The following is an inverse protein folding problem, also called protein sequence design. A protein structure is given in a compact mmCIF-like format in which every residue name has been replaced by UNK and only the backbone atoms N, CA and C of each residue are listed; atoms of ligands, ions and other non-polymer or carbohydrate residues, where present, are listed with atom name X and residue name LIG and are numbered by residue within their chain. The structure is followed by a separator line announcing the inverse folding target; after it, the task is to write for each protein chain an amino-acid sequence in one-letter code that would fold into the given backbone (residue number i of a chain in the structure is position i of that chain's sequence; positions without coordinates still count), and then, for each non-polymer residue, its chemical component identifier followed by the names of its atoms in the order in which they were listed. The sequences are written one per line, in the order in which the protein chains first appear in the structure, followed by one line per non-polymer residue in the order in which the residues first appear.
data_IF_520554934640
#
_entry.id   IF_520554934640
#
_cell.length_a   1.000
_cell.length_b   1.000
_cell.length_c   1.000
_cell.angle_alpha   90.00
_cell.angle_beta   90.00
_cell.angle_gamma   90.00
#
_symmetry.space_group_name_H-M   'P 1'
#
loop_
_entity.id
_entity.type
_entity.pdbx_description
1 polymer ?
#
# COMPACT_ATOMS: atom_id res chain seq x y z
N UNK A 1 31.86 -32.82 -39.66
CA UNK A 1 31.60 -32.57 -38.54
C UNK A 1 30.58 -32.95 -38.14
N UNK A 2 30.54 -33.78 -36.91
CA UNK A 2 29.18 -34.56 -36.29
C UNK A 2 28.00 -33.69 -35.88
N UNK A 3 27.04 -34.04 -36.34
CA UNK A 3 25.68 -33.41 -35.42
C UNK A 3 25.26 -34.13 -34.49
N UNK A 4 25.15 -33.55 -33.31
CA UNK A 4 24.60 -34.19 -31.81
C UNK A 4 23.30 -34.53 -32.15
N UNK A 5 22.11 -35.61 -32.25
CA UNK A 5 20.77 -35.72 -32.00
C UNK A 5 21.05 -35.68 -30.24
N UNK A 6 19.76 -35.09 -29.77
CA UNK A 6 19.46 -35.26 -28.63
C UNK A 6 18.13 -35.27 -28.57
N UNK A 7 17.01 -36.42 -28.35
CA UNK A 7 15.56 -36.67 -28.15
C UNK A 7 15.36 -36.13 -26.77
N UNK A 8 13.97 -34.92 -27.03
CA UNK A 8 13.58 -34.60 -26.00
C UNK A 8 12.49 -35.67 -25.73
N UNK A 9 12.22 -36.49 -24.69
CA UNK A 9 10.76 -37.46 -24.50
C UNK A 9 9.56 -36.59 -24.28
N UNK A 10 8.72 -36.56 -24.97
CA UNK A 10 7.14 -36.31 -24.14
C UNK A 10 7.29 -37.46 -23.25
N UNK A 11 6.97 -36.96 -21.88
CA UNK A 11 6.03 -37.47 -21.09
C UNK A 11 4.40 -37.08 -20.73
N UNK A 12 3.63 -37.79 -21.57
CA UNK A 12 1.52 -37.11 -21.32
C UNK A 12 1.64 -37.73 -20.30
N UNK A 13 0.84 -36.66 -19.32
CA UNK A 13 -0.95 -37.42 -18.52
C UNK A 13 -1.35 -37.07 -19.08
N UNK A 14 -2.37 -38.19 -18.74
CA UNK A 14 -3.85 -38.16 -19.24
C UNK A 14 -4.51 -37.48 -18.20
N UNK A 15 -5.93 -36.77 -18.44
CA UNK A 15 -6.47 -35.62 -18.36
C UNK A 15 -7.92 -36.96 -17.46
N UNK A 16 -7.73 -37.04 -16.11
CA UNK A 16 -9.19 -37.77 -16.09
C UNK A 16 -10.54 -36.72 -15.23
N UNK A 17 -11.59 -36.57 -16.32
CA UNK A 17 -12.28 -36.35 -15.99
C UNK A 17 -13.59 -37.04 -15.48
N UNK A 18 -13.99 -36.48 -14.38
CA UNK A 18 -15.21 -36.83 -12.92
C UNK A 18 -16.22 -36.48 -13.28
N UNK A 19 -17.28 -36.75 -13.53
CA UNK A 19 -18.84 -36.00 -14.13
C UNK A 19 -19.07 -36.20 -12.65
N UNK A 20 -20.37 -34.92 -12.37
CA UNK A 20 -21.18 -34.40 -11.20
C UNK A 20 -22.20 -35.37 -11.88
N UNK A 21 -23.04 -35.98 -10.78
CA UNK A 21 -24.21 -35.95 -10.54
C UNK A 21 -25.12 -35.42 -8.92
N UNK A 22 -26.25 -34.48 -8.73
CA UNK A 22 -26.99 -34.23 -7.65
C UNK A 22 -27.91 -34.83 -7.22
N UNK A 23 -27.93 -35.29 -5.65
CA UNK A 23 -28.90 -35.29 -5.41
C UNK A 23 -29.44 -34.48 -3.99
N UNK A 24 -30.94 -33.71 -4.21
CA UNK A 24 -31.54 -33.46 -3.04
C UNK A 24 -32.72 -34.08 -2.81
N UNK A 25 -33.28 -33.86 -1.42
CA UNK A 25 -34.68 -34.40 -1.12
C UNK A 25 -34.27 -34.49 0.31
N UNK A 26 -34.44 -33.95 1.44
CA UNK A 26 -35.60 -32.95 2.15
C UNK A 26 -36.98 -33.87 2.68
N UNK A 27 -37.05 -33.51 3.87
CA UNK A 27 -37.98 -33.85 4.98
C UNK A 27 -38.16 -35.12 5.93
N UNK A 28 -38.29 -35.30 7.32
CA UNK A 28 -39.43 -34.27 8.09
C UNK A 28 -38.87 -34.72 9.46
N UNK A 29 -39.09 -34.10 10.17
CA UNK A 29 -39.48 -33.89 11.32
C UNK A 29 -40.69 -33.88 11.91
N UNK A 30 -41.15 -33.70 13.45
CA UNK A 30 -42.49 -33.67 14.05
C UNK A 30 -42.11 -34.74 15.30
N UNK A 31 -42.81 -34.80 16.18
CA UNK A 31 -43.80 -34.27 16.57
C UNK A 31 -43.37 -33.85 18.51
N UNK A 32 -43.39 -32.86 19.65
CA UNK A 32 -44.40 -31.51 19.73
C UNK A 32 -44.92 -31.77 20.92
N UNK A 33 -44.98 -30.65 22.34
CA UNK A 33 -45.80 -30.33 22.79
C UNK A 33 -44.70 -30.04 24.02
N UNK A 34 -45.19 -29.02 25.34
CA UNK A 34 -45.44 -27.14 24.77
C UNK A 34 -45.57 -26.93 26.32
N UNK A 35 -45.37 -25.88 26.33
CA UNK A 35 -45.48 -24.93 27.79
C UNK A 35 -45.57 -24.97 29.41
N UNK A 36 -45.14 -23.98 29.72
CA UNK A 36 -45.39 -23.84 31.60
C UNK A 36 -44.35 -22.35 31.86
N UNK A 37 -44.52 -21.51 32.38
CA UNK A 37 -44.14 -19.96 32.33
C UNK A 37 -43.59 -19.99 34.15
N UNK A 38 -42.18 -19.72 34.26
CA UNK A 38 -42.08 -18.39 35.29
C UNK A 38 -41.80 -18.92 37.06
N UNK A 39 -40.24 -19.11 37.12
CA UNK A 39 -40.20 -18.35 38.49
C UNK A 39 -38.31 -18.65 39.02
N UNK A 40 -37.75 -17.71 39.13
CA UNK A 40 -36.79 -17.31 39.55
C UNK A 40 -35.52 -18.38 40.42
N UNK A 41 -34.36 -18.76 40.35
CA UNK A 41 -33.59 -18.45 40.86
C UNK A 41 -32.17 -18.83 40.79
N UNK A 42 -30.87 -17.86 41.15
CA UNK A 42 -29.65 -18.06 40.87
C UNK A 42 -29.06 -19.41 41.06
N UNK A 43 -28.17 -19.74 40.09
CA UNK A 43 -26.73 -19.67 40.75
C UNK A 43 -26.03 -20.35 39.28
N UNK A 44 -25.26 -19.75 38.63
CA UNK A 44 -24.24 -20.45 38.40
C UNK A 44 -23.79 -20.58 37.26
N UNK A 45 -22.78 -20.46 36.37
CA UNK A 45 -22.22 -21.33 35.05
C UNK A 45 -22.52 -20.63 33.55
N UNK A 46 -21.20 -19.87 33.32
CA UNK A 46 -20.57 -20.04 31.81
C UNK A 46 -21.10 -19.79 31.06
N UNK A 47 -20.78 -19.01 30.12
CA UNK A 47 -20.42 -18.37 28.63
C UNK A 47 -21.87 -17.68 28.24
N UNK A 48 -21.07 -16.36 27.20
CA UNK A 48 -20.99 -16.36 25.97
C UNK A 48 -20.36 -15.16 25.74
N UNK A 49 -19.93 -15.10 24.58
CA UNK A 49 -19.68 -14.42 23.54
C UNK A 49 -18.87 -12.65 23.40
N UNK A 50 -17.83 -13.26 22.97
CA UNK A 50 -17.47 -11.76 22.39
C UNK A 50 -16.11 -12.40 21.91
N UNK A 51 -16.18 -13.02 20.19
CA UNK A 51 -15.43 -13.08 19.07
C UNK A 51 -15.16 -11.93 18.75
N UNK A 52 -13.09 -12.03 18.75
CA UNK A 52 -12.55 -10.25 17.86
C UNK A 52 -12.41 -9.20 19.56
N UNK A 53 -11.25 -10.04 20.17
CA UNK A 53 -10.49 -8.77 20.86
C UNK A 53 -9.55 -10.08 20.75
N UNK A 54 -8.26 -10.62 20.50
CA UNK A 54 -7.18 -11.49 21.02
C UNK A 54 -5.79 -11.16 20.17
N UNK A 55 -5.67 -10.05 19.65
CA UNK A 55 -4.50 -9.09 18.95
C UNK A 55 -3.77 -8.37 19.88
N UNK A 56 -4.03 -7.90 21.04
CA UNK A 56 -3.38 -7.01 21.34
C UNK A 56 -3.02 -7.97 23.35
N UNK A 57 -2.97 -9.10 23.68
CA UNK A 57 -2.80 -10.06 24.72
C UNK A 57 -1.21 -9.15 25.07
N UNK A 58 -0.85 -8.55 26.36
CA UNK A 58 0.20 -8.21 26.78
C UNK A 58 0.87 -9.21 27.03
N UNK A 59 2.47 -9.62 26.72
CA UNK A 59 3.24 -10.40 27.04
C UNK A 59 3.28 -10.99 28.81
N UNK A 60 2.93 -12.30 28.74
CA UNK A 60 2.76 -12.03 30.38
C UNK A 60 3.55 -12.71 30.87
N UNK A 61 3.80 -12.26 32.40
CA UNK A 61 5.58 -12.31 32.57
C UNK A 61 6.22 -13.93 32.67
N UNK A 62 5.63 -14.36 32.38
CA UNK A 62 6.22 -16.05 32.51
C UNK A 62 6.09 -16.79 31.12
N UNK A 63 5.62 -16.02 30.09
CA UNK A 63 6.33 -16.60 28.68
C UNK A 63 7.68 -16.56 28.88
N UNK A 64 8.10 -17.85 27.77
CA UNK A 64 9.53 -17.90 27.24
C UNK A 64 9.85 -17.62 26.12
N UNK A 65 10.91 -16.67 25.51
CA UNK A 65 11.08 -16.86 24.14
C UNK A 65 12.10 -17.81 23.40
N UNK A 66 12.21 -18.07 22.54
CA UNK A 66 13.54 -18.57 21.21
C UNK A 66 13.25 -17.70 20.19
N UNK A 67 14.15 -17.07 19.93
CA UNK A 67 14.16 -16.14 18.73
C UNK A 67 15.59 -16.95 17.64
N UNK A 68 14.94 -17.17 16.25
CA UNK A 68 15.97 -17.67 15.43
C UNK A 68 15.06 -18.35 14.32
N UNK A 69 15.40 -18.95 13.37
CA UNK A 69 14.94 -19.81 12.28
C UNK A 69 13.48 -20.92 12.20
N UNK A 70 12.55 -20.50 11.38
CA UNK A 70 11.60 -22.14 11.49
C UNK A 70 12.02 -22.86 10.59
N UNK A 71 12.52 -24.09 10.63
CA UNK A 71 13.22 -25.49 10.22
C UNK A 71 12.65 -25.65 9.34
N UNK A 72 10.83 -26.20 10.16
CA UNK A 72 10.08 -27.11 9.99
C UNK A 72 8.42 -26.50 10.26
N UNK A 73 7.44 -26.71 9.39
CA UNK A 73 5.87 -27.07 10.17
C UNK A 73 5.44 -28.12 9.65
N UNK A 74 5.08 -29.54 10.46
CA UNK A 74 4.66 -30.32 10.49
C UNK A 74 3.28 -30.96 11.08
N UNK A 75 2.34 -30.95 9.74
CA UNK A 75 0.81 -31.57 10.33
C UNK A 75 0.87 -33.09 10.16
N UNK A 76 0.20 -33.20 11.15
CA UNK A 76 -0.15 -35.09 11.32
C UNK A 76 -1.59 -34.86 11.82
N UNK A 77 -2.20 -36.36 12.23
CA UNK A 77 -3.47 -36.33 12.56
C UNK A 77 -3.18 -35.36 14.07
N UNK A 78 -2.33 -35.80 14.71
CA UNK A 78 -2.35 -34.95 16.07
C UNK A 78 -2.13 -33.50 16.59
N UNK A 79 -2.30 -32.60 15.41
CA UNK A 79 -1.71 -31.34 15.11
C UNK A 79 -1.09 -30.86 13.91
N UNK A 80 -0.65 -29.40 14.16
CA UNK A 80 0.26 -28.66 13.52
C UNK A 80 1.47 -28.13 14.41
N UNK A 81 2.87 -28.24 14.40
CA UNK A 81 3.79 -28.08 14.93
C UNK A 81 4.96 -27.75 14.44
N UNK A 82 5.64 -26.44 14.88
CA UNK A 82 6.62 -25.99 14.41
C UNK A 82 7.71 -26.32 15.03
N UNK A 83 9.13 -26.37 14.56
CA UNK A 83 10.09 -26.83 14.81
C UNK A 83 11.28 -25.17 14.74
N UNK A 84 11.35 -24.30 16.35
CA UNK A 84 12.15 -23.42 16.18
C UNK A 84 13.93 -23.60 16.85
N UNK A 85 14.75 -22.88 15.90
CA UNK A 85 15.89 -23.50 16.07
C UNK A 85 16.42 -21.84 16.10
N UNK A 86 17.32 -21.34 16.83
CA UNK A 86 18.01 -20.15 17.69
C UNK A 86 18.37 -19.51 19.13
N UNK A 87 18.36 -19.04 19.68
CA UNK A 87 18.86 -18.53 20.95
C UNK A 87 17.97 -18.68 21.64
N UNK A 88 17.63 -18.89 23.32
CA UNK A 88 16.58 -18.48 23.98
C UNK A 88 16.56 -17.07 24.48
N UNK A 89 15.63 -16.41 24.53
CA UNK A 89 15.53 -15.11 24.91
C UNK A 89 15.90 -14.49 26.01
N UNK A 90 15.47 -15.76 27.74
CA UNK A 90 15.37 -15.99 28.85
C UNK A 90 16.79 -17.06 29.14
N UNK A 91 17.26 -16.74 30.14
CA UNK A 91 18.32 -18.20 30.44
C UNK A 91 17.71 -19.28 31.24
N UNK A 92 16.53 -19.31 30.95
CA UNK A 92 15.74 -20.55 30.54
C UNK A 92 15.31 -21.29 29.93
N UNK A 93 14.75 -20.36 28.92
CA UNK A 93 14.20 -20.55 26.84
C UNK A 93 15.85 -21.68 26.75
N UNK A 94 14.76 -22.61 25.83
CA UNK A 94 15.64 -23.30 24.95
C UNK A 94 15.98 -23.26 23.51
N UNK A 95 17.19 -23.30 23.25
CA UNK A 95 17.91 -22.74 21.97
C UNK A 95 16.98 -23.54 20.73
N UNK A 96 16.39 -24.99 20.86
CA UNK A 96 15.44 -25.93 20.04
C UNK A 96 14.32 -25.72 20.98
N UNK A 97 13.55 -25.34 19.88
CA UNK A 97 11.45 -26.12 20.38
C UNK A 97 10.92 -26.29 19.41
N UNK A 98 10.40 -27.74 19.75
CA UNK A 98 9.29 -27.80 18.73
C UNK A 98 7.72 -27.64 19.44
N UNK A 99 7.43 -26.74 18.90
CA UNK A 99 5.90 -26.03 19.39
C UNK A 99 4.81 -26.39 18.89
N UNK A 100 3.61 -27.03 19.53
CA UNK A 100 2.17 -27.36 19.15
C UNK A 100 1.82 -26.10 18.64
N UNK A 101 1.44 -25.76 17.33
CA UNK A 101 0.23 -24.97 17.27
C UNK A 101 -0.94 -24.98 17.28
N UNK A 102 -1.91 -24.38 18.05
CA UNK A 102 -3.45 -24.29 18.12
C UNK A 102 -4.01 -23.15 17.96
N UNK A 103 -5.46 -22.92 17.55
CA UNK A 103 -6.55 -22.33 17.59
C UNK A 103 -6.15 -20.92 18.28
N UNK A 104 -5.40 -21.07 19.10
CA UNK A 104 -5.06 -20.09 20.24
C UNK A 104 -3.70 -18.97 20.23
N UNK A 105 -2.76 -19.83 19.31
CA UNK A 105 -1.96 -19.46 18.84
C UNK A 105 -1.73 -18.22 17.97
N UNK A 106 -0.88 -17.12 18.66
CA UNK A 106 -1.22 -15.92 17.53
C UNK A 106 -0.07 -15.73 16.49
N UNK A 107 -0.60 -15.70 15.78
CA UNK A 107 0.96 -15.66 14.61
C UNK A 107 0.74 -14.18 13.93
N UNK A 108 1.48 -13.11 14.07
CA UNK A 108 1.93 -12.13 13.61
C UNK A 108 3.00 -11.54 13.14
N UNK A 109 3.23 -10.62 12.42
CA UNK A 109 4.39 -9.94 11.95
C UNK A 109 4.62 -9.38 12.93
N UNK A 110 5.94 -8.41 12.58
CA UNK A 110 7.02 -7.28 13.40
C UNK A 110 6.03 -6.06 13.54
N UNK A 111 4.74 -6.01 13.04
CA UNK A 111 3.80 -4.77 13.30
C UNK A 111 2.61 -5.05 13.82
N UNK A 112 2.60 -6.64 14.33
CA UNK A 112 1.08 -6.90 15.06
C UNK A 112 -0.05 -7.48 13.99
N UNK A 113 0.27 -7.37 12.56
CA UNK A 113 -0.48 -8.01 11.19
C UNK A 113 -0.66 -9.58 11.64
N UNK A 114 -1.38 -10.46 11.14
CA UNK A 114 -1.45 -11.86 11.00
C UNK A 114 -0.75 -12.36 9.91
N UNK A 115 0.42 -12.71 10.18
CA UNK A 115 1.61 -13.17 9.38
C UNK A 115 1.07 -14.70 8.82
N UNK A 116 1.73 -14.90 7.79
CA UNK A 116 1.82 -16.57 7.24
C UNK A 116 3.31 -17.54 8.20
N UNK A 117 3.02 -17.97 8.46
CA UNK A 117 4.31 -19.14 8.65
C UNK A 117 5.24 -20.19 7.43
N UNK A 118 4.15 -20.43 6.60
CA UNK A 118 4.78 -21.01 5.24
C UNK A 118 6.23 -20.24 4.64
N UNK A 119 6.05 -19.04 4.75
CA UNK A 119 6.66 -18.08 4.05
C UNK A 119 7.90 -17.69 4.84
N UNK A 120 7.57 -17.65 5.90
CA UNK A 120 8.96 -17.74 6.89
C UNK A 120 10.33 -19.20 6.81
N UNK A 121 9.01 -20.24 7.05
CA UNK A 121 10.08 -21.73 6.82
C UNK A 121 10.53 -21.66 5.42
N UNK A 122 10.24 -21.26 4.16
CA UNK A 122 10.38 -20.72 2.67
C UNK A 122 11.84 -19.92 2.87
N UNK A 123 11.29 -19.05 3.12
CA UNK A 123 12.45 -17.89 2.92
C UNK A 123 13.90 -17.95 3.78
N UNK A 124 13.41 -18.46 5.13
CA UNK A 124 14.52 -18.43 6.22
C UNK A 124 14.31 -17.06 7.37
N UNK A 125 13.43 -16.91 7.02
CA UNK A 125 12.91 -15.56 7.95
C UNK A 125 12.80 -15.84 9.74
N UNK A 126 13.50 -14.58 9.95
CA UNK A 126 13.69 -14.77 11.58
C UNK A 126 12.45 -14.88 12.31
N UNK A 127 12.23 -15.41 13.59
CA UNK A 127 11.15 -16.09 14.15
C UNK A 127 11.00 -15.78 15.35
N UNK A 128 10.59 -15.19 16.27
CA UNK A 128 10.26 -15.19 17.84
C UNK A 128 9.13 -15.92 18.37
N UNK A 129 9.47 -17.10 18.49
CA UNK A 129 8.42 -18.15 19.33
C UNK A 129 8.07 -17.82 20.46
N UNK A 130 7.14 -17.63 21.21
CA UNK A 130 6.92 -17.35 22.49
C UNK A 130 5.66 -18.35 23.52
N UNK A 131 6.33 -18.75 24.42
CA UNK A 131 5.49 -20.41 24.35
C UNK A 131 5.77 -20.59 26.16
N UNK A 132 4.44 -20.99 26.80
CA UNK A 132 4.55 -21.00 28.15
C UNK A 132 5.77 -21.68 28.99
N UNK A 133 5.92 -21.89 30.07
CA UNK A 133 7.03 -22.62 30.51
C UNK A 133 7.10 -23.72 31.22
N UNK A 134 5.83 -24.59 30.06
CA UNK A 134 5.64 -25.82 30.49
C UNK A 134 6.17 -26.94 29.39
N UNK A 135 7.61 -26.69 29.54
CA UNK A 135 7.92 -28.15 28.54
C UNK A 135 7.83 -29.37 28.84
N UNK A 136 8.10 -30.28 28.26
CA UNK A 136 8.24 -31.54 27.73
C UNK A 136 9.90 -31.74 28.38
N UNK A 137 10.33 -33.22 28.92
CA UNK A 137 11.81 -33.04 29.46
C UNK A 137 12.18 -33.76 28.07
N UNK A 138 12.09 -33.52 26.75
CA UNK A 138 12.56 -34.51 25.67
C UNK A 138 13.39 -33.46 25.15
N UNK A 139 14.02 -33.87 23.99
CA UNK A 139 15.14 -33.25 23.34
C UNK A 139 15.34 -33.26 22.08
N UNK A 140 14.48 -32.16 21.32
CA UNK A 140 14.11 -30.83 21.54
C UNK A 140 13.35 -30.75 22.51
N UNK A 141 13.05 -29.89 23.82
CA UNK A 141 11.74 -29.79 24.28
C UNK A 141 10.39 -29.70 23.82
N UNK A 142 9.50 -29.87 23.85
CA UNK A 142 8.39 -29.46 23.24
C UNK A 142 7.30 -29.15 24.09
N UNK A 143 6.61 -28.01 23.43
CA UNK A 143 5.50 -27.27 23.83
C UNK A 143 4.19 -26.22 23.45
N UNK A 144 3.78 -25.50 24.06
CA UNK A 144 2.91 -25.20 23.18
C UNK A 144 2.86 -23.60 22.87
N UNK A 145 2.89 -22.89 21.65
CA UNK A 145 2.82 -21.66 21.08
C UNK A 145 1.73 -20.88 21.49
N UNK A 146 2.59 -19.50 22.20
CA UNK A 146 1.15 -18.69 22.71
C UNK A 146 1.13 -17.62 21.52
N UNK A 147 2.38 -16.97 20.95
CA UNK A 147 2.52 -16.17 20.22
C UNK A 147 3.70 -16.58 19.05
N UNK A 148 3.73 -16.24 17.61
CA UNK A 148 4.74 -16.43 16.88
C UNK A 148 4.93 -14.82 16.08
N UNK A 149 6.09 -14.38 15.92
CA UNK A 149 6.27 -13.41 15.70
C UNK A 149 7.45 -13.09 14.52
N UNK A 150 6.53 -13.43 13.44
CA UNK A 150 7.88 -13.41 12.26
C UNK A 150 8.44 -11.79 11.54
N UNK A 151 9.61 -11.87 11.44
CA UNK A 151 10.30 -10.53 11.36
C UNK A 151 10.58 -11.19 9.77
N UNK A 152 9.73 -10.40 9.13
CA UNK A 152 10.05 -10.13 7.81
C UNK A 152 11.08 -9.07 7.69
N UNK A 153 12.13 -9.72 6.64
CA UNK A 153 12.68 -8.46 5.53
C UNK A 153 12.01 -7.23 5.22
N UNK A 154 12.15 -6.31 5.34
CA UNK A 154 11.52 -5.27 4.70
C UNK A 154 11.54 -5.92 2.91
N UNK A 155 10.52 -6.06 2.57
CA UNK A 155 10.58 -6.58 0.98
C UNK A 155 9.65 -5.45 0.45
N UNK A 156 9.84 -5.18 -0.68
CA UNK A 156 8.94 -3.72 -1.01
C UNK A 156 7.79 -3.99 -1.72
N UNK A 157 7.39 -5.18 -1.60
CA UNK A 157 5.86 -5.58 -1.50
C UNK A 157 5.10 -5.20 -0.66
N UNK A 158 5.07 -5.13 0.57
CA UNK A 158 4.61 -4.83 2.22
C UNK A 158 3.97 -3.45 1.59
N UNK A 159 4.56 -3.21 1.35
CA UNK A 159 4.38 -1.49 1.38
C UNK A 159 3.84 -0.84 0.04
N UNK A 160 3.39 -1.37 -0.52
CA UNK A 160 2.43 -1.05 -1.90
C UNK A 160 1.15 -1.01 -1.42
N UNK A 161 0.42 -2.15 -0.12
CA UNK A 161 -0.67 -1.75 0.40
C UNK A 161 -1.12 -0.47 0.53
N UNK A 162 -0.37 0.43 1.46
CA UNK A 162 -0.41 1.69 1.77
C UNK A 162 0.41 2.70 1.01
N UNK A 163 0.76 2.78 -0.10
CA UNK A 163 0.91 3.84 -1.19
C UNK A 163 -0.22 4.51 -1.45
N UNK A 164 0.34 6.14 -1.48
CA UNK A 164 -0.56 6.77 -2.01
C UNK A 164 -0.19 7.15 -3.29
N UNK A 165 -1.21 7.75 -4.52
CA UNK A 165 -0.78 8.02 -6.05
C UNK A 165 -1.23 9.31 -5.88
N UNK A 166 -0.19 10.48 -6.35
CA UNK A 166 -0.47 11.42 -6.71
C UNK A 166 0.31 12.06 -8.30
N UNK A 167 -0.71 12.82 -9.10
CA UNK A 167 -0.31 13.53 -10.07
C UNK A 167 0.06 14.77 -10.06
N UNK A 168 1.04 15.27 -10.31
CA UNK A 168 1.86 16.93 -9.83
C UNK A 168 2.77 17.64 -10.61
N UNK A 169 3.08 18.65 -10.19
CA UNK A 169 4.01 19.78 -10.60
C UNK A 169 5.10 19.90 -9.90
N UNK A 170 6.23 19.82 -9.49
CA UNK A 170 6.65 19.87 -9.26
C UNK A 170 7.18 21.86 -9.10
N UNK A 171 6.58 22.35 -7.94
CA UNK A 171 7.41 23.89 -7.33
C UNK A 171 8.18 23.90 -7.07
N UNK A 172 8.73 23.38 -6.17
CA UNK A 172 9.91 23.11 -5.11
C UNK A 172 10.96 22.07 -4.95
N UNK A 173 11.99 22.02 -5.94
CA UNK A 173 13.43 21.08 -5.74
C UNK A 173 13.95 21.07 -5.10
N UNK A 174 14.54 20.18 -3.96
CA UNK A 174 15.65 19.98 -3.38
C UNK A 174 16.36 19.28 -3.54
N UNK A 175 17.65 18.54 -2.89
CA UNK A 175 17.89 17.15 -2.73
C UNK A 175 17.51 16.41 -2.04
N UNK A 176 17.42 16.36 -1.40
CA UNK A 176 16.31 15.36 -0.45
C UNK A 176 14.74 15.64 -0.69
N UNK A 177 14.20 16.86 -0.87
CA UNK A 177 12.82 17.37 -1.00
C UNK A 177 12.41 17.58 -2.42
N UNK A 178 11.31 17.40 -2.61
CA UNK A 178 10.68 18.06 -3.25
C UNK A 178 9.18 18.38 -3.27
N UNK A 179 8.06 19.17 -3.73
CA UNK A 179 7.12 19.96 -3.35
C UNK A 179 6.11 19.93 -5.04
N UNK A 180 5.12 18.73 -4.45
CA UNK A 180 4.39 18.85 -5.75
C UNK A 180 3.09 20.17 -5.65
N UNK A 181 2.56 20.02 -6.25
CA UNK A 181 1.50 20.73 -6.41
C UNK A 181 0.43 20.15 -7.59
N UNK A 182 -0.64 19.97 -6.83
CA UNK A 182 -1.66 18.74 -7.28
C UNK A 182 -2.89 18.89 -7.12
N UNK A 183 -3.70 17.61 -7.49
CA UNK A 183 -5.12 17.51 -6.73
C UNK A 183 -4.69 17.29 -5.37
N UNK A 184 -3.81 16.40 -5.21
CA UNK A 184 -3.28 16.27 -3.73
C UNK A 184 -1.83 16.80 -3.44
N UNK A 185 -1.80 18.27 -2.94
CA UNK A 185 -0.45 18.92 -2.53
C UNK A 185 -0.07 18.41 -1.23
N UNK A 186 1.46 17.88 -1.64
CA UNK A 186 1.96 17.27 -0.84
C UNK A 186 4.08 17.61 -1.01
N UNK A 187 4.23 17.30 0.10
CA UNK A 187 5.77 17.89 -0.06
C UNK A 187 6.38 15.82 0.14
N UNK A 188 7.23 15.70 -0.59
CA UNK A 188 7.85 14.49 -0.38
C UNK A 188 9.43 14.00 -0.26
N UNK A 189 9.66 13.35 0.55
CA UNK A 189 11.06 13.73 1.09
C UNK A 189 11.96 12.08 -0.17
N UNK A 190 13.14 12.84 -0.43
CA UNK A 190 13.50 11.75 -1.37
C UNK A 190 14.39 10.99 -0.66
N UNK A 191 14.44 9.34 -0.91
CA UNK A 191 15.74 8.94 -0.11
C UNK A 191 16.11 7.91 -0.99
N UNK A 192 17.37 6.84 -0.18
CA UNK A 192 18.03 6.45 -1.36
C UNK A 192 17.44 5.00 -1.68
N UNK A 193 16.08 4.92 -1.29
CA UNK A 193 15.25 3.80 -1.75
C UNK A 193 14.09 4.34 -2.55
N UNK A 194 14.19 5.54 -2.58
CA UNK A 194 13.37 6.14 -3.73
C UNK A 194 13.28 6.13 -5.02
N UNK A 195 12.86 5.18 -5.74
CA UNK A 195 12.92 4.55 -7.68
C UNK A 195 12.60 6.25 -8.36
N UNK A 196 13.27 6.60 -9.19
CA UNK A 196 13.17 7.75 -9.84
C UNK A 196 13.22 6.85 -11.70
N UNK A 197 12.44 7.09 -11.97
CA UNK A 197 12.23 6.83 -13.50
C UNK A 197 11.70 7.54 -14.52
N UNK A 198 11.17 7.21 -15.98
CA UNK A 198 10.84 8.28 -16.72
C UNK A 198 10.32 7.60 -17.36
N UNK A 199 8.69 7.55 -17.77
CA UNK A 199 7.73 7.09 -18.66
C UNK A 199 7.94 5.64 -19.18
N UNK A 200 9.30 5.59 -19.68
CA UNK A 200 9.31 4.49 -20.33
C UNK A 200 10.22 3.47 -19.41
N UNK A 201 10.19 3.86 -18.22
CA UNK A 201 10.53 2.68 -17.29
C UNK A 201 12.30 2.54 -16.81
N UNK A 202 13.23 3.38 -17.44
CA UNK A 202 14.37 4.13 -17.81
C UNK A 202 14.55 4.72 -16.01
N UNK A 203 15.62 4.26 -15.35
CA UNK A 203 16.28 5.11 -14.33
C UNK A 203 16.97 6.43 -14.32
N UNK A 204 15.96 7.12 -13.31
CA UNK A 204 16.58 8.23 -14.00
C UNK A 204 17.11 8.88 -12.62
N UNK A 205 17.97 9.44 -12.56
CA UNK A 205 19.12 10.26 -11.28
C UNK A 205 17.65 11.39 -10.40
N UNK A 206 18.24 11.87 -9.11
CA UNK A 206 17.53 13.13 -8.62
C UNK A 206 17.43 14.63 -9.37
N UNK A 207 18.62 14.79 -10.30
CA UNK A 207 19.11 16.01 -10.94
C UNK A 207 17.60 15.92 -12.20
N UNK A 208 16.76 14.66 -12.40
CA UNK A 208 15.56 15.00 -13.28
C UNK A 208 14.61 15.66 -12.60
N UNK A 209 14.71 16.05 -10.82
CA UNK A 209 13.08 16.14 -10.42
C UNK A 209 14.01 17.55 -10.13
N UNK A 210 13.24 18.73 -11.03
CA UNK A 210 13.76 19.58 -11.32
C UNK A 210 12.20 20.75 -11.16
N UNK A 211 12.15 21.74 -10.80
CA UNK A 211 11.10 22.73 -10.64
C UNK A 211 10.22 22.76 -12.37
N UNK A 212 8.99 22.85 -12.01
CA UNK A 212 8.13 22.73 -13.23
C UNK A 212 8.49 21.61 -14.11
N UNK A 213 8.26 20.36 -13.03
CA UNK A 213 8.81 19.16 -14.30
C UNK A 213 7.45 18.29 -13.57
N UNK A 214 6.56 17.57 -14.42
CA UNK A 214 5.38 17.02 -14.27
C UNK A 214 5.73 15.41 -13.66
N UNK A 215 5.24 15.46 -12.57
CA UNK A 215 5.83 14.22 -12.06
C UNK A 215 4.79 12.90 -11.65
N UNK A 216 4.70 12.04 -11.49
CA UNK A 216 3.40 10.72 -10.67
C UNK A 216 4.51 10.04 -9.82
N UNK A 217 3.75 10.78 -8.53
CA UNK A 217 4.72 9.86 -7.60
C UNK A 217 3.91 9.58 -7.31
N UNK A 218 4.27 7.98 -6.14
CA UNK A 218 3.57 6.74 -5.23
C UNK A 218 4.88 6.87 -3.82
N UNK A 219 3.77 7.47 -2.77
CA UNK A 219 4.29 7.68 -1.49
C UNK A 219 3.91 6.93 -0.57
N UNK A 220 4.09 7.11 0.65
CA UNK A 220 3.42 6.04 2.07
C UNK A 220 2.37 6.91 2.54
N UNK A 221 1.41 6.10 2.85
CA UNK A 221 0.17 6.85 3.63
C UNK A 221 0.17 7.65 4.56
N UNK A 222 1.36 7.01 5.42
CA UNK A 222 1.55 7.99 6.60
C UNK A 222 2.15 9.13 6.80
N UNK A 223 1.86 10.15 6.84
CA UNK A 223 2.05 11.42 6.76
C UNK A 223 1.63 12.61 7.29
N UNK A 224 2.28 13.76 7.34
CA UNK A 224 2.42 14.49 8.38
C UNK A 224 1.39 15.05 8.04
N UNK A 225 0.24 15.58 9.47
CA UNK A 225 -0.42 16.50 9.52
C UNK A 225 -1.02 17.87 9.21
N UNK A 226 0.66 18.49 8.60
CA UNK A 226 0.48 19.71 8.04
C UNK A 226 -0.24 20.11 7.02
N UNK A 227 -0.06 20.85 6.24
CA UNK A 227 -0.87 21.98 5.35
C UNK A 227 0.69 22.85 4.21
N UNK A 228 0.96 21.93 3.02
CA UNK A 228 0.44 20.55 2.78
C UNK A 228 1.38 19.44 3.77
N UNK A 229 0.71 18.73 3.17
CA UNK A 229 1.31 17.40 4.26
C UNK A 229 2.88 16.64 3.87
N UNK A 230 3.37 15.96 4.39
CA UNK A 230 4.77 15.69 4.37
C UNK A 230 4.58 14.00 4.12
N UNK A 231 5.44 13.44 3.30
CA UNK A 231 5.77 12.05 3.40
C UNK A 231 6.94 11.51 2.70
N UNK A 232 7.29 10.66 2.61
CA UNK A 232 8.18 9.92 2.11
C UNK A 232 8.05 8.96 0.85
N UNK A 233 9.16 9.69 -0.29
CA UNK A 233 8.43 8.72 -1.58
C UNK A 233 9.42 7.19 -2.26
N UNK A 234 7.99 6.23 -2.26
CA UNK A 234 8.92 5.36 -2.85
C UNK A 234 8.58 5.18 -4.27
N UNK A 235 8.23 5.83 -5.45
CA UNK A 235 8.49 6.38 -6.58
C UNK A 235 8.27 7.27 -7.33
N UNK A 236 8.99 8.01 -7.90
CA UNK A 236 8.60 8.88 -8.80
C UNK A 236 8.85 9.04 -10.43
N UNK A 237 7.83 8.97 -10.99
CA UNK A 237 7.73 8.77 -12.41
C UNK A 237 7.78 10.11 -13.40
N UNK A 238 9.05 10.72 -13.71
CA UNK A 238 9.35 12.06 -14.77
C UNK A 238 8.83 11.92 -15.76
N UNK A 239 7.85 12.92 -16.29
CA UNK A 239 7.06 13.13 -17.19
C UNK A 239 7.43 14.29 -18.40
N UNK A 240 6.64 14.88 -18.38
CA UNK A 240 7.68 16.23 -19.27
C UNK A 240 7.45 17.48 -18.88
N UNK A 241 8.93 18.27 -18.80
CA UNK A 241 8.65 19.35 -18.03
C UNK A 241 8.01 20.68 -19.01
N UNK A 242 7.70 21.48 -17.89
CA UNK A 242 6.52 22.66 -17.90
C UNK A 242 6.93 23.88 -18.51
N UNK A 243 6.24 24.78 -18.42
CA UNK A 243 7.23 26.08 -18.47
C UNK A 243 5.53 26.49 -17.01
N UNK A 244 5.92 27.72 -16.56
CA UNK A 244 5.29 28.50 -15.55
C UNK A 244 5.35 30.05 -15.68
N UNK A 245 3.78 29.94 -16.37
CA UNK A 245 3.14 30.92 -16.28
C UNK A 245 2.41 31.57 -15.21
N UNK A 246 2.25 32.76 -14.98
CA UNK A 246 1.43 33.45 -13.98
C UNK A 246 0.84 34.60 -14.82
N UNK A 247 -0.67 34.89 -14.17
CA UNK A 247 -1.37 35.68 -15.04
C UNK A 247 -2.50 36.27 -14.30
N UNK A 248 -3.39 37.05 -14.97
CA UNK A 248 -4.43 37.10 -14.62
C UNK A 248 -5.73 36.77 -15.62
N UNK A 249 -6.58 36.12 -15.74
CA UNK A 249 -7.69 35.47 -16.45
C UNK A 249 -8.44 36.39 -17.29
N UNK A 250 -8.48 36.87 -18.51
CA UNK A 250 -9.04 37.98 -18.98
C UNK A 250 -10.26 37.19 -19.87
N UNK A 251 -10.47 36.44 -20.14
CA UNK A 251 -11.58 35.82 -20.40
C UNK A 251 -11.56 34.02 -20.35
N UNK A 252 -12.66 33.03 -20.39
CA UNK A 252 -12.59 31.92 -20.45
C UNK A 252 -13.84 31.33 -21.41
N UNK A 253 -13.31 30.71 -22.34
CA UNK A 253 -13.84 30.10 -23.28
C UNK A 253 -14.12 28.95 -23.33
N UNK A 254 -15.45 28.25 -23.79
CA UNK A 254 -15.77 27.04 -23.80
C UNK A 254 -16.24 26.16 -23.14
N UNK A 255 -16.05 24.69 -22.54
CA UNK A 255 -16.72 24.22 -21.38
C UNK A 255 -15.81 22.80 -21.46
N UNK A 256 -15.34 22.88 -20.18
CA UNK A 256 -15.08 21.51 -19.40
C UNK A 256 -14.03 20.53 -20.26
N UNK A 257 -14.45 20.33 -21.22
CA UNK A 257 -13.37 19.10 -22.07
C UNK A 257 -12.69 19.70 -23.27
N UNK A 258 -13.01 20.99 -23.02
CA UNK A 258 -12.60 21.82 -24.77
C UNK A 258 -12.76 23.21 -24.08
N UNK A 259 -11.78 24.03 -23.88
CA UNK A 259 -11.92 25.30 -23.18
C UNK A 259 -10.39 25.67 -23.52
N UNK A 260 -10.53 27.42 -23.89
CA UNK A 260 -9.43 28.43 -23.89
C UNK A 260 -9.51 29.37 -22.53
N UNK A 261 -8.24 29.97 -22.07
CA UNK A 261 -8.02 30.77 -20.84
C UNK A 261 -7.51 31.88 -22.05
N UNK A 262 -7.76 33.30 -21.85
CA UNK A 262 -6.88 34.07 -22.39
C UNK A 262 -6.49 34.77 -21.25
N UNK A 263 -4.91 34.45 -21.40
CA UNK A 263 -4.21 34.90 -19.55
C UNK A 263 -3.32 36.35 -20.10
N UNK A 264 -3.79 37.74 -19.30
CA UNK A 264 -2.47 38.92 -19.16
C UNK A 264 -1.66 38.30 -17.83
N UNK A 265 -0.29 38.78 -18.61
CA UNK A 265 0.81 38.25 -17.94
C UNK A 265 1.56 39.68 -17.54
N UNK A 266 1.74 40.64 -18.39
CA UNK A 266 2.23 41.31 -17.75
C UNK A 266 1.24 42.44 -17.19
N UNK A 267 0.17 42.41 -17.08
CA UNK A 267 -0.85 43.03 -16.27
C UNK A 267 -1.39 44.65 -17.01
N UNK A 268 -1.37 44.55 -18.92
CA UNK A 268 -1.61 45.48 -19.15
C UNK A 268 -2.69 45.52 -20.10
N UNK A 269 -3.60 44.32 -19.73
CA UNK A 269 -4.91 44.21 -20.25
C UNK A 269 -5.21 43.67 -21.17
N UNK A 270 -4.35 43.23 -22.08
CA UNK A 270 -3.68 42.35 -23.28
C UNK A 270 -3.89 41.02 -23.33
N UNK A 271 -4.27 40.06 -23.99
CA UNK A 271 -3.67 38.78 -24.34
C UNK A 271 -2.39 38.23 -24.35
N UNK A 272 -1.61 38.21 -23.83
CA UNK A 272 -0.04 37.56 -23.96
C UNK A 272 -0.21 36.16 -24.41
N UNK A 273 -0.76 35.24 -23.43
CA UNK A 273 -1.13 33.58 -24.04
C UNK A 273 -2.37 33.13 -24.02
N UNK A 274 -2.85 32.23 -24.32
CA UNK A 274 -3.56 31.58 -24.91
C UNK A 274 -3.07 30.51 -23.89
N UNK A 275 -3.87 29.62 -22.92
CA UNK A 275 -4.22 28.20 -22.27
C UNK A 275 -5.38 27.08 -22.92
N UNK A 276 -5.14 26.49 -23.92
CA UNK A 276 -5.98 25.16 -24.28
C UNK A 276 -5.85 24.13 -23.02
N UNK A 277 -7.35 23.98 -22.70
CA UNK A 277 -7.64 23.39 -21.75
C UNK A 277 -8.28 21.85 -22.55
N UNK A 278 -7.74 21.00 -21.96
CA UNK A 278 -8.42 19.11 -22.06
C UNK A 278 -8.98 18.56 -20.71
N UNK A 279 -9.57 17.58 -21.36
CA UNK A 279 -9.73 16.49 -20.06
C UNK A 279 -8.70 15.96 -19.04
N UNK A 280 -7.64 16.33 -19.93
CA UNK A 280 -6.20 15.79 -18.93
C UNK A 280 -5.17 16.74 -18.15
N UNK A 281 -6.17 18.34 -18.10
CA UNK A 281 -5.40 19.53 -17.28
C UNK A 281 -6.30 19.35 -16.34
N UNK A 282 -5.62 19.35 -15.04
CA UNK A 282 -5.53 19.66 -13.92
C UNK A 282 -5.84 21.09 -13.35
N UNK A 283 -7.23 21.02 -12.68
CA UNK A 283 -7.60 22.75 -12.53
C UNK A 283 -7.47 22.71 -10.91
N UNK A 284 -7.25 22.93 -10.48
CA UNK A 284 -7.14 23.15 -8.65
C UNK A 284 -6.98 24.89 -8.28
N UNK A 285 -7.45 24.69 -6.68
CA UNK A 285 -6.92 26.10 -6.17
C UNK A 285 -5.59 25.50 -5.57
N UNK A 286 -4.83 26.50 -4.96
CA UNK A 286 -3.55 26.33 -4.12
C UNK A 286 -3.83 25.54 -2.81
N UNK A 287 -4.95 24.67 -2.46
CA UNK A 287 -4.86 23.87 -1.38
C UNK A 287 -5.38 22.73 -2.01
N UNK A 288 -5.23 22.76 -3.37
CA UNK A 288 -5.41 21.49 -3.89
C UNK A 288 -7.06 20.74 -4.28
N UNK A 289 -7.79 21.96 -4.00
CA UNK A 289 -9.41 21.62 -3.83
C UNK A 289 -9.36 21.88 -5.86
N UNK A 290 -9.70 20.86 -6.34
CA UNK A 290 -10.40 20.85 -7.98
C UNK A 290 -11.44 21.56 -8.42
N UNK A 291 -11.36 22.24 -8.80
CA UNK A 291 -12.30 22.89 -10.19
C UNK A 291 -12.47 22.72 -11.36
N UNK A 292 -13.77 23.21 -11.46
CA UNK A 292 -14.29 23.36 -13.18
C UNK A 292 -14.01 24.47 -13.78
N UNK A 293 -13.80 24.19 -14.96
CA UNK A 293 -13.99 25.39 -15.93
C UNK A 293 -14.78 26.69 -15.72
N UNK A 294 -15.91 25.94 -15.55
CA UNK A 294 -16.84 26.98 -15.66
C UNK A 294 -17.35 27.80 -14.12
N UNK A 295 -15.95 27.58 -13.08
CA UNK A 295 -15.91 28.29 -11.43
C UNK A 295 -14.71 29.33 -12.04
N UNK A 296 -14.20 29.25 -13.38
CA UNK A 296 -12.94 29.72 -13.60
C UNK A 296 -13.04 31.23 -14.37
N UNK A 297 -13.39 32.42 -13.99
CA UNK A 297 -13.92 33.50 -13.83
C UNK A 297 -12.68 34.87 -14.00
N UNK A 298 -12.77 35.75 -15.21
CA UNK A 298 -12.08 36.91 -15.32
C UNK A 298 -11.87 37.67 -13.94
N UNK A 299 -10.58 38.18 -13.94
CA UNK A 299 -10.27 38.66 -13.13
C UNK A 299 -9.25 37.54 -12.08
N UNK A 300 -9.90 36.71 -12.30
CA UNK A 300 -8.55 35.92 -10.91
C UNK A 300 -7.20 35.45 -11.48
N UNK A 301 -6.21 35.70 -10.69
CA UNK A 301 -5.24 35.04 -10.97
C UNK A 301 -4.63 33.46 -10.87
N UNK A 302 -3.97 33.11 -11.74
CA UNK A 302 -3.61 31.75 -12.27
C UNK A 302 -2.25 32.01 -12.26
N UNK A 303 -1.95 30.67 -12.07
CA UNK A 303 -0.73 29.85 -12.58
C UNK A 303 -0.66 28.62 -13.28
N UNK A 304 -0.32 29.11 -14.58
CA UNK A 304 -0.66 28.13 -16.00
C UNK A 304 0.82 27.36 -15.56
N UNK A 305 0.88 25.69 -16.11
CA UNK A 305 1.99 25.02 -16.31
C UNK A 305 1.36 24.50 -17.71
N UNK A 306 2.19 25.13 -18.38
CA UNK A 306 1.81 24.35 -19.81
C UNK A 306 3.26 24.35 -20.25
N UNK A 307 3.14 23.79 -22.04
CA UNK A 307 3.81 22.76 -22.78
C UNK A 307 4.98 23.63 -22.96
N UNK A 308 6.51 23.55 -23.12
CA UNK A 308 7.28 24.11 -23.77
C UNK A 308 7.40 24.58 -25.37
N UNK A 309 6.60 24.11 -25.87
CA UNK A 309 5.75 24.34 -27.47
C UNK A 309 4.65 25.12 -27.52
N UNK A 310 4.85 26.37 -28.20
CA UNK A 310 3.62 26.97 -28.58
C UNK A 310 3.33 27.44 -29.77
N UNK A 311 2.08 28.14 -29.95
CA UNK A 311 2.05 28.21 -31.66
C UNK A 311 2.67 30.28 -32.35
N UNK A 312 2.77 29.84 -33.21
CA UNK A 312 3.27 30.91 -33.28
C UNK A 312 2.46 32.30 -33.62
N UNK A 313 1.04 32.03 -33.16
CA UNK A 313 0.07 32.94 -33.60
C UNK A 313 0.58 34.29 -32.78
N UNK A 314 -0.54 35.61 -32.82
CA UNK A 314 -0.52 36.33 -32.08
C UNK A 314 -2.10 36.84 -31.48
N UNK A 315 -2.69 36.05 -30.08
CA UNK A 315 -2.06 35.80 -28.82
C UNK A 315 -1.09 34.44 -29.65
N UNK A 316 0.16 33.97 -28.71
CA UNK A 316 0.49 32.52 -28.88
C UNK A 316 -0.61 31.41 -27.38
N UNK A 317 -0.86 30.55 -27.96
CA UNK A 317 -1.58 29.40 -28.16
C UNK A 317 -0.41 28.06 -26.92
N UNK A 318 -1.13 27.91 -26.51
CA UNK A 318 -0.21 26.47 -25.33
C UNK A 318 -1.29 25.48 -24.83
N UNK A 319 -0.56 24.56 -24.61
CA UNK A 319 -1.13 23.41 -23.85
C UNK A 319 -0.88 23.66 -22.51
N UNK A 320 -2.07 23.56 -21.87
CA UNK A 320 -2.19 23.43 -20.05
C UNK A 320 -2.36 22.25 -19.97
N UNK A 321 -1.20 21.81 -18.77
CA UNK A 321 -0.94 20.28 -18.07
C UNK A 321 -1.81 20.54 -16.55
N UNK A 322 -1.53 21.95 -15.95
CA UNK A 322 -1.88 22.31 -14.53
C UNK A 322 -2.48 23.57 -14.39
N UNK A 323 -3.82 23.89 -14.06
CA UNK A 323 -4.00 25.99 -13.75
C UNK A 323 -4.46 25.66 -12.39
N UNK A 324 -3.32 26.61 -11.53
CA UNK A 324 -3.56 26.72 -9.93
C UNK A 324 -4.43 28.29 -10.11
N UNK A 325 -5.36 28.30 -9.05
CA UNK A 325 -6.11 29.46 -9.16
C UNK A 325 -5.51 29.68 -7.67
N UNK A 326 -4.71 31.36 -7.48
CA UNK A 326 -4.49 31.86 -6.60
C UNK A 326 -5.18 32.40 -5.84
N UNK A 327 -5.90 33.81 -6.99
CA UNK A 327 -6.60 34.90 -6.02
C UNK A 327 -8.29 34.99 -6.97
#
# INVERSE_FOLDING_TARGET
MKKRTWTKMILTVSMLVMAAMPLTAAAQENINKVSGQVVSQQADRSQQDNKHQDLDRPIQQDWLATKGTMEEIRINKNGAYATVTGEGVQANAQDTVVLALTEDTAIVDQNGNKAQLHEAVQKGWTVTAWYGPKLTRSIPAQGTAEKIVVERPSNDNDEQKNEMKTDGIIVNASKDRIELLGETPVILNITDKTVIKDEKGNKLTADALKNNVRVKASYSAVMTRSLPPISNATSIVVKEETVRQTGTILDVNGKDDQASIRLDVDSDGNTDLVLSINKDTTIVTKDGQELKVSELKAGQKVIGFHAQFMTLSLPPMSYAYQIVVTE
#
